data_IF_447048802249
#
_entry.id   IF_447048802249
#
_cell.length_a   1.000
_cell.length_b   1.000
_cell.length_c   1.000
_cell.angle_alpha   90.00
_cell.angle_beta   90.00
_cell.angle_gamma   90.00
#
_symmetry.space_group_name_H-M   'P 1'
#
loop_
_entity.id
_entity.type
_entity.pdbx_description
1 polymer ?
#
# COMPACT_ATOMS: atom_id res chain seq x y z
N UNK A 1 13.60 -55.62 -0.35
CA UNK A 1 13.53 -55.17 -0.42
C UNK A 1 13.45 -53.57 -0.48
N UNK A 2 13.16 -53.54 -0.44
CA UNK A 2 13.07 -52.34 -0.53
C UNK A 2 12.80 -51.66 -0.37
N UNK A 3 12.81 -50.73 0.22
CA UNK A 3 12.45 -49.80 0.13
C UNK A 3 12.13 -49.08 -0.06
N UNK A 4 12.24 -48.71 0.17
CA UNK A 4 11.94 -47.31 0.44
C UNK A 4 12.12 -46.44 0.12
N UNK A 5 11.91 -46.07 0.14
CA UNK A 5 11.88 -44.72 0.81
C UNK A 5 11.40 -44.41 0.55
N UNK A 6 11.72 -43.83 0.32
CA UNK A 6 11.49 -43.09 0.55
C UNK A 6 11.05 -41.95 1.01
N UNK A 7 11.44 -41.62 1.38
CA UNK A 7 10.85 -40.48 1.38
C UNK A 7 10.62 -39.47 1.42
N UNK A 8 11.30 -39.30 0.92
CA UNK A 8 10.53 -38.14 1.18
C UNK A 8 10.13 -37.05 0.94
N UNK A 9 9.95 -36.56 1.05
CA UNK A 9 9.48 -36.36 0.94
C UNK A 9 9.39 -34.84 1.33
N UNK A 10 9.36 -34.93 1.59
CA UNK A 10 9.20 -33.94 1.84
C UNK A 10 9.88 -32.79 1.81
N UNK A 11 9.28 -32.44 1.71
CA UNK A 11 9.29 -31.34 1.56
C UNK A 11 8.95 -30.86 1.50
N UNK A 12 8.71 -30.12 1.53
CA UNK A 12 8.68 -28.98 1.44
C UNK A 12 7.82 -28.69 1.95
N UNK A 13 8.39 -28.18 1.97
CA UNK A 13 8.03 -26.72 2.61
C UNK A 13 8.31 -26.18 2.48
N UNK A 14 8.26 -25.08 2.34
CA UNK A 14 8.46 -24.00 2.38
C UNK A 14 8.37 -23.30 2.53
N UNK A 15 8.53 -22.57 2.58
CA UNK A 15 8.20 -21.49 3.43
C UNK A 15 7.61 -20.83 2.44
N UNK A 16 7.11 -20.01 2.85
CA UNK A 16 6.40 -19.49 2.40
C UNK A 16 6.99 -18.35 3.17
N UNK A 17 7.12 -17.57 2.81
CA UNK A 17 7.93 -16.04 3.05
C UNK A 17 7.42 -15.44 3.17
N UNK A 18 6.73 -15.00 3.75
CA UNK A 18 6.04 -13.54 3.61
C UNK A 18 6.22 -12.41 3.23
N UNK A 19 6.55 -12.54 2.61
CA UNK A 19 6.54 -10.75 2.09
C UNK A 19 6.12 -10.30 2.25
N UNK A 20 5.25 -9.51 2.73
CA UNK A 20 4.10 -8.45 3.01
C UNK A 20 4.96 -7.11 3.21
N UNK A 21 5.87 -7.25 3.86
CA UNK A 21 6.73 -5.90 3.50
C UNK A 21 7.23 -5.26 2.39
N UNK A 22 7.02 -6.09 1.14
CA UNK A 22 7.12 -5.44 -0.13
C UNK A 22 6.19 -4.85 -0.70
N UNK A 23 4.94 -5.24 -0.35
CA UNK A 23 3.55 -4.55 -0.72
C UNK A 23 3.21 -3.17 0.23
N UNK A 24 4.44 -3.15 1.28
CA UNK A 24 4.02 -1.94 2.00
C UNK A 24 3.61 -2.27 3.57
N UNK A 25 2.63 -1.50 4.57
CA UNK A 25 2.14 -1.65 5.91
C UNK A 25 0.37 -2.57 5.88
N UNK A 26 0.47 -3.10 6.28
CA UNK A 26 -1.00 -3.51 6.80
C UNK A 26 -2.12 -2.31 6.80
N UNK A 27 -2.22 -1.27 7.35
CA UNK A 27 -2.93 -0.04 7.37
C UNK A 27 -2.02 1.15 7.28
N UNK A 28 -2.80 1.99 7.23
CA UNK A 28 -2.55 3.46 6.81
C UNK A 28 -3.50 4.35 7.93
N UNK A 29 -3.28 5.31 8.34
CA UNK A 29 -3.79 6.45 8.99
C UNK A 29 -4.03 7.84 7.83
N UNK A 30 -4.66 8.93 7.84
CA UNK A 30 -4.79 9.59 6.86
C UNK A 30 -3.55 10.85 7.25
N UNK A 31 -3.08 11.41 6.50
CA UNK A 31 -2.28 12.57 6.68
C UNK A 31 -2.12 13.66 5.58
N UNK A 32 -2.15 14.78 6.26
CA UNK A 32 -2.05 16.40 5.50
C UNK A 32 -3.83 16.19 4.49
N UNK A 33 -4.51 16.09 5.41
CA UNK A 33 -5.66 16.33 4.87
C UNK A 33 -5.99 17.72 5.62
N UNK A 34 -7.04 18.83 5.39
CA UNK A 34 -7.36 19.60 6.16
C UNK A 34 -8.39 19.39 7.13
N UNK A 35 -8.20 19.97 7.95
CA UNK A 35 -9.97 19.49 8.84
C UNK A 35 -11.17 19.52 8.42
N UNK A 36 -11.44 19.88 7.50
CA UNK A 36 -12.54 20.57 6.86
C UNK A 36 -12.82 20.00 5.42
N UNK A 37 -11.38 19.20 5.15
CA UNK A 37 -11.98 18.53 3.79
C UNK A 37 -11.58 16.84 3.86
N UNK A 38 -11.61 16.05 3.07
CA UNK A 38 -11.87 14.30 3.06
C UNK A 38 -10.53 13.85 2.14
N UNK A 39 -10.36 13.09 2.03
CA UNK A 39 -9.35 12.05 1.12
C UNK A 39 -10.58 11.04 0.67
N UNK A 40 -10.17 11.41 -0.91
CA UNK A 40 -11.70 10.76 -1.69
C UNK A 40 -11.06 9.48 -1.95
N UNK A 41 -12.15 8.70 -2.34
CA UNK A 41 -11.49 7.24 -2.82
C UNK A 41 -11.86 7.24 -4.12
N UNK A 42 -10.97 6.96 -4.72
CA UNK A 42 -11.42 6.77 -6.46
C UNK A 42 -11.77 5.47 -7.43
N UNK A 43 -12.48 4.97 -7.96
CA UNK A 43 -12.28 4.17 -8.91
C UNK A 43 -11.42 3.43 -9.35
N UNK A 44 -10.41 4.05 -9.97
CA UNK A 44 -8.79 4.20 -10.28
C UNK A 44 -8.24 5.19 -10.34
N UNK A 45 -6.76 4.74 -9.97
CA UNK A 45 -5.75 4.88 -9.67
C UNK A 45 -5.25 6.36 -10.34
N UNK A 46 -6.11 7.50 -10.17
CA UNK A 46 -5.80 8.83 -10.54
C UNK A 46 -6.76 9.89 -10.14
N UNK A 47 -6.52 10.89 -10.24
CA UNK A 47 -7.67 12.04 -9.59
C UNK A 47 -8.62 12.65 -10.90
N UNK A 48 -8.56 11.81 -12.37
CA UNK A 48 -9.78 12.18 -12.67
C UNK A 48 -10.51 11.38 -12.76
N UNK A 49 -10.68 10.29 -11.77
CA UNK A 49 -11.25 8.60 -11.72
C UNK A 49 -12.78 9.13 -11.03
N UNK A 50 -13.41 8.23 -11.20
CA UNK A 50 -14.97 8.73 -10.50
C UNK A 50 -14.74 8.73 -8.66
N UNK A 51 -15.22 9.48 -8.15
CA UNK A 51 -15.09 9.33 -6.43
C UNK A 51 -15.86 7.99 -6.15
N UNK A 52 -15.56 7.50 -5.69
CA UNK A 52 -16.63 6.35 -4.77
C UNK A 52 -16.92 5.92 -3.07
N UNK A 53 -15.97 7.51 -2.56
CA UNK A 53 -16.06 7.17 -1.19
C UNK A 53 -14.70 8.49 -0.60
N UNK A 54 -15.07 8.57 0.93
CA UNK A 54 -14.80 9.04 1.76
C UNK A 54 -14.11 8.70 2.45
N UNK A 55 -12.51 9.58 2.77
CA UNK A 55 -12.15 9.00 4.63
C UNK A 55 -11.77 10.38 5.23
N UNK A 56 -12.29 10.30 5.95
CA UNK A 56 -11.94 11.99 6.93
C UNK A 56 -10.56 12.12 7.01
N UNK A 57 -10.51 13.35 7.53
CA UNK A 57 -9.00 13.86 8.12
C UNK A 57 -8.32 13.19 9.10
N UNK A 58 -8.64 12.73 9.77
CA UNK A 58 -8.11 11.87 11.09
C UNK A 58 -8.59 10.16 10.50
N UNK A 59 -9.39 9.90 9.44
CA UNK A 59 -8.84 8.43 9.43
C UNK A 59 -7.86 7.47 9.44
N UNK A 60 -8.73 6.40 10.19
CA UNK A 60 -7.07 5.51 10.46
C UNK A 60 -7.52 4.04 10.07
N UNK A 61 -6.93 3.04 10.64
CA UNK A 61 -7.09 1.48 10.48
C UNK A 61 -7.74 1.29 8.75
N UNK A 62 -7.20 1.81 8.20
CA UNK A 62 -6.98 1.54 6.42
C UNK A 62 -6.52 1.00 6.14
N UNK A 63 -7.05 -0.48 5.31
CA UNK A 63 -6.64 -1.47 5.15
C UNK A 63 -5.76 -1.13 3.63
N UNK A 64 -4.44 -1.43 3.76
CA UNK A 64 -3.67 -2.01 2.41
C UNK A 64 -4.03 -2.75 1.51
N UNK A 65 -4.11 -2.66 0.53
CA UNK A 65 -4.14 -3.75 -0.82
C UNK A 65 -2.98 -3.82 -1.58
N UNK A 66 -2.81 -2.96 -2.27
CA UNK A 66 -1.60 -2.64 -3.15
C UNK A 66 -1.34 -0.71 -3.46
N UNK A 67 -0.20 -0.87 -3.61
CA UNK A 67 0.11 0.68 -4.15
C UNK A 67 1.07 0.78 -5.69
N UNK A 68 0.55 2.12 -6.70
CA UNK A 68 1.65 1.07 -7.52
C UNK A 68 2.10 2.80 -7.90
N UNK A 69 2.84 3.18 -8.76
CA UNK A 69 3.24 4.70 -9.10
C UNK A 69 4.50 4.79 -8.14
N UNK A 70 4.89 5.58 -7.75
CA UNK A 70 5.92 6.53 -7.23
C UNK A 70 6.86 6.27 -7.33
N UNK A 71 7.71 6.28 -6.16
CA UNK A 71 9.50 6.00 -6.33
C UNK A 71 9.56 4.56 -6.75
N UNK A 72 10.68 3.94 -7.45
CA UNK A 72 10.73 2.55 -7.38
C UNK A 72 12.03 2.29 -5.86
N UNK A 73 12.30 1.20 -5.92
CA UNK A 73 13.12 0.75 -4.84
C UNK A 73 14.78 1.77 -5.04
N UNK A 74 14.93 1.49 -6.36
CA UNK A 74 16.61 2.41 -6.66
C UNK A 74 16.31 3.45 -7.01
N UNK A 75 15.30 3.97 -7.71
CA UNK A 75 15.20 5.23 -7.47
C UNK A 75 15.37 5.58 -6.08
N UNK A 76 14.67 5.87 -5.02
CA UNK A 76 14.77 5.82 -3.73
C UNK A 76 15.64 6.01 -3.19
N UNK A 77 16.99 4.86 -3.22
CA UNK A 77 18.46 4.93 -2.97
C UNK A 77 19.39 5.45 -3.44
N UNK A 78 18.75 5.56 -4.70
CA UNK A 78 20.14 6.23 -5.77
C UNK A 78 20.19 7.85 -5.83
N UNK A 79 18.89 8.44 -5.75
CA UNK A 79 18.67 9.19 -6.88
C UNK A 79 19.29 10.65 -5.01
N UNK A 80 19.29 12.23 -5.71
CA UNK A 80 19.08 13.55 -4.87
C UNK A 80 17.61 13.45 -4.60
N UNK A 81 17.57 14.14 -3.08
CA UNK A 81 16.60 14.59 -3.13
C UNK A 81 15.38 15.63 -3.89
N UNK A 82 15.92 16.34 -4.89
CA UNK A 82 15.48 17.53 -5.87
C UNK A 82 15.05 16.13 -7.00
N UNK A 83 15.77 15.20 -7.24
CA UNK A 83 15.01 14.33 -8.11
C UNK A 83 14.08 13.37 -7.84
N UNK A 84 13.87 12.79 -7.00
CA UNK A 84 12.57 12.15 -5.95
C UNK A 84 12.07 13.13 -5.95
N UNK A 85 11.70 14.41 -5.80
CA UNK A 85 10.64 15.00 -5.36
C UNK A 85 10.04 15.11 -6.79
N UNK A 86 10.78 15.24 -7.79
CA UNK A 86 10.50 15.38 -9.28
C UNK A 86 9.49 14.01 -9.86
N UNK A 87 9.69 12.90 -9.47
CA UNK A 87 9.41 11.87 -10.08
C UNK A 87 8.55 11.39 -9.09
N UNK A 88 8.21 11.80 -7.83
CA UNK A 88 6.61 11.51 -7.05
C UNK A 88 5.66 12.71 -7.53
N UNK A 89 5.88 14.04 -8.52
CA UNK A 89 5.51 14.78 -9.24
C UNK A 89 4.64 14.54 -10.15
N UNK A 90 5.41 13.35 -11.24
CA UNK A 90 5.36 12.84 -12.38
C UNK A 90 4.31 11.78 -12.15
N UNK A 91 5.06 11.02 -10.98
CA UNK A 91 4.36 9.76 -10.77
C UNK A 91 3.90 9.62 -9.49
N UNK A 92 2.84 10.08 -8.77
CA UNK A 92 2.26 9.91 -7.88
C UNK A 92 1.92 8.50 -7.39
N UNK A 93 2.52 8.30 -6.11
CA UNK A 93 2.06 6.86 -5.68
C UNK A 93 0.43 6.74 -5.62
N UNK A 94 -0.20 5.88 -5.93
CA UNK A 94 -1.62 5.56 -5.62
C UNK A 94 -1.82 3.94 -4.58
N UNK A 95 -3.12 4.09 -3.75
CA UNK A 95 -2.61 2.56 -3.18
C UNK A 95 -4.59 2.41 -2.94
N UNK A 96 -4.70 1.28 -3.64
CA UNK A 96 -5.92 0.60 -3.65
C UNK A 96 -5.99 0.35 -1.92
N UNK A 97 -6.99 1.07 -1.46
CA UNK A 97 -7.39 0.18 0.06
C UNK A 97 -8.79 -0.05 0.22
N UNK A 98 -9.03 -0.66 1.29
CA UNK A 98 -10.14 -0.37 1.74
C UNK A 98 -10.76 0.11 3.11
N UNK A 99 -11.58 0.78 3.08
CA UNK A 99 -12.10 1.98 4.50
C UNK A 99 -14.00 1.72 4.14
N UNK A 100 -14.60 1.06 5.09
CA UNK A 100 -16.09 1.24 5.62
C UNK A 100 -16.45 0.28 4.93
N UNK A 101 -15.90 -0.43 4.47
CA UNK A 101 -16.45 -1.76 3.35
C UNK A 101 -16.51 -0.95 1.53
N UNK A 102 -15.95 0.19 1.41
CA UNK A 102 -15.13 0.61 0.42
C UNK A 102 -14.15 -0.04 -0.42
N UNK A 103 -13.46 -0.28 -1.32
CA UNK A 103 -12.60 -0.76 -1.67
C UNK A 103 -12.31 0.18 -3.28
N UNK A 104 -10.94 0.84 -3.09
CA UNK A 104 -10.80 2.04 -4.28
C UNK A 104 -9.48 2.68 -3.82
N UNK A 105 -8.99 3.49 -4.33
CA UNK A 105 -7.77 4.39 -5.27
C UNK A 105 -7.69 5.20 -4.13
N UNK A 106 -6.88 5.67 -3.36
CA UNK A 106 -6.46 7.19 -2.88
C UNK A 106 -5.30 7.52 -3.10
N UNK A 107 -4.80 8.79 -2.81
CA UNK A 107 -3.72 9.00 -3.86
C UNK A 107 -2.78 9.07 -1.92
N UNK A 108 -1.46 8.48 -2.74
CA UNK A 108 -0.79 8.19 -1.10
C UNK A 108 -0.16 9.02 -0.54
N UNK A 109 0.26 10.30 -0.82
CA UNK A 109 0.89 11.04 -1.00
C UNK A 109 -0.22 11.39 0.91
N UNK A 110 -1.41 11.32 0.99
CA UNK A 110 -2.31 11.65 2.14
C UNK A 110 -2.04 10.10 3.08
N UNK A 111 -1.14 9.43 3.29
CA UNK A 111 -1.49 8.18 3.85
C UNK A 111 0.17 8.33 4.57
N UNK A 112 0.05 7.72 5.29
CA UNK A 112 1.19 7.12 6.92
C UNK A 112 0.60 5.75 7.23
N UNK A 113 1.92 5.34 7.29
CA UNK A 113 1.72 3.63 8.20
C UNK A 113 1.39 3.75 9.85
N UNK A 114 0.34 2.92 9.59
CA UNK A 114 0.09 2.34 10.73
C UNK A 114 -1.30 2.88 11.57
N UNK A 115 -1.94 3.26 11.93
CA UNK A 115 -2.84 3.91 12.94
C UNK A 115 -4.17 3.07 13.00
N UNK A 116 -3.59 1.29 13.56
CA UNK A 116 -4.51 0.75 14.00
C UNK A 116 -4.83 0.17 15.35
N UNK A 117 -5.43 0.10 16.27
CA UNK A 117 -5.46 -0.38 17.70
C UNK A 117 -4.38 -1.86 17.57
N UNK A 118 -3.44 -1.52 18.29
CA UNK A 118 -2.42 -2.56 18.71
C UNK A 118 -1.78 -2.79 17.69
N UNK A 119 -1.32 -1.59 17.07
CA UNK A 119 0.13 -1.17 15.75
C UNK A 119 0.67 -0.47 16.24
#
# INVERSE_FOLDING_TARGET
MRVLLIGLVFLLSMPQIAFSTADGPDHWKVHGVAKDDVLNIRQEANAKSKKIGEIPPDGRCIRNIRCVGGLTFEEFTTLPEAEKKKIEKERPRWCLIEYNGVTGWVNGRYLREGGCPGQ
#
